data_IF_066140293299
#
_entry.id   IF_066140293299
#
_cell.length_a   1.000
_cell.length_b   1.000
_cell.length_c   1.000
_cell.angle_alpha   90.00
_cell.angle_beta   90.00
_cell.angle_gamma   90.00
#
_symmetry.space_group_name_H-M   'P 1'
#
loop_
_entity.id
_entity.type
_entity.pdbx_description
1 polymer ?
#
# COMPACT_ATOMS: atom_id res chain seq x y z
N UNK A 1 -21.07 7.22 59.55
CA UNK A 1 -19.96 7.03 59.47
C UNK A 1 -19.55 6.13 58.26
N UNK A 2 -18.75 6.55 57.52
CA UNK A 2 -18.33 6.52 56.17
C UNK A 2 -16.70 5.42 56.24
N UNK A 3 -17.20 4.12 54.99
CA UNK A 3 -16.37 3.78 54.42
C UNK A 3 -16.34 3.60 53.08
N UNK A 4 -15.37 3.85 53.01
CA UNK A 4 -14.93 4.36 51.57
C UNK A 4 -14.08 3.26 50.79
N UNK A 5 -15.02 2.37 50.31
CA UNK A 5 -14.17 1.47 48.94
C UNK A 5 -13.47 2.35 48.21
N UNK A 6 -12.25 2.45 48.10
CA UNK A 6 -11.62 3.07 46.99
C UNK A 6 -11.00 1.53 45.70
N UNK A 7 -11.73 1.85 44.60
CA UNK A 7 -11.53 1.00 43.51
C UNK A 7 -10.76 1.33 42.61
N UNK A 8 -9.37 0.95 42.61
CA UNK A 8 -8.51 1.46 41.36
C UNK A 8 -8.71 1.42 40.27
N UNK A 9 -8.92 2.13 39.20
CA UNK A 9 -9.69 2.21 38.05
C UNK A 9 -8.11 1.43 37.45
N UNK A 10 -7.42 0.52 36.87
CA UNK A 10 -6.58 0.37 36.10
C UNK A 10 -7.01 0.33 34.74
N UNK A 11 -6.43 1.58 33.88
CA UNK A 11 -6.61 2.16 32.76
C UNK A 11 -5.65 1.55 31.94
N UNK A 12 -6.38 0.47 31.34
CA UNK A 12 -5.51 -0.71 30.41
C UNK A 12 -5.25 -0.48 29.36
N UNK A 13 -4.16 0.97 29.28
CA UNK A 13 -3.54 1.69 27.39
C UNK A 13 -3.45 0.14 26.92
N UNK A 14 -4.49 -0.76 25.91
CA UNK A 14 -3.52 -1.36 25.28
C UNK A 14 -2.74 -1.28 24.07
N UNK A 15 -1.71 -0.57 24.13
CA UNK A 15 -0.63 -0.55 23.11
C UNK A 15 0.21 -2.39 23.16
N UNK A 16 -1.10 -2.40 21.83
CA UNK A 16 -0.18 -3.65 21.14
C UNK A 16 1.04 -3.41 21.23
N UNK A 17 1.74 -3.85 22.37
CA UNK A 17 3.36 -4.18 21.65
C UNK A 17 3.28 -5.37 20.98
N UNK A 18 3.83 -4.86 19.91
CA UNK A 18 4.46 -6.03 18.54
C UNK A 18 5.89 -5.83 19.56
N UNK A 19 6.07 -6.95 20.40
CA UNK A 19 7.42 -7.18 21.13
C UNK A 19 8.25 -7.81 19.69
N UNK A 20 9.09 -6.66 19.77
CA UNK A 20 10.25 -6.99 18.68
C UNK A 20 10.69 -8.31 18.74
N UNK A 21 10.38 -9.25 17.30
CA UNK A 21 10.57 -10.50 17.21
C UNK A 21 12.21 -10.26 17.47
N UNK A 22 12.82 -11.39 18.52
CA UNK A 22 13.99 -11.58 19.46
C UNK A 22 15.44 -10.98 17.82
N UNK A 23 15.48 -10.19 17.50
CA UNK A 23 16.97 -9.87 16.16
C UNK A 23 17.42 -11.61 15.97
N UNK A 24 17.40 -11.79 14.70
CA UNK A 24 17.71 -12.70 14.56
C UNK A 24 19.22 -13.18 15.10
N UNK A 25 20.04 -14.31 15.55
CA UNK A 25 21.56 -13.89 16.24
C UNK A 25 22.16 -13.88 14.71
N UNK A 26 22.25 -14.14 13.62
CA UNK A 26 22.86 -14.15 12.45
C UNK A 26 22.09 -13.05 11.77
N UNK A 27 22.82 -12.25 10.85
CA UNK A 27 22.52 -11.64 10.12
C UNK A 27 23.17 -10.95 8.92
N UNK A 28 23.05 -11.55 7.63
CA UNK A 28 23.79 -11.36 6.37
C UNK A 28 23.40 -9.87 6.09
N UNK A 29 24.37 -9.01 6.06
CA UNK A 29 24.08 -7.47 5.27
C UNK A 29 24.29 -7.47 3.93
N UNK A 30 23.21 -7.06 3.48
CA UNK A 30 24.11 -6.84 1.69
C UNK A 30 23.32 -5.60 1.62
N UNK A 31 24.56 -4.45 0.90
CA UNK A 31 24.82 -3.41 0.65
C UNK A 31 25.26 -2.93 -1.05
N UNK A 32 25.07 -1.73 -1.44
CA UNK A 32 25.35 -1.24 -2.35
C UNK A 32 26.28 -0.45 -2.26
N UNK A 33 27.49 0.03 -3.17
CA UNK A 33 28.06 0.71 -3.15
C UNK A 33 27.94 2.55 -2.61
N UNK A 34 26.69 2.43 -3.90
CA UNK A 34 26.07 3.90 -3.15
C UNK A 34 25.17 3.78 -1.98
N UNK A 35 24.70 4.52 -1.20
CA UNK A 35 23.29 4.94 0.13
C UNK A 35 21.77 4.86 -0.61
N UNK A 36 21.97 5.69 -1.96
CA UNK A 36 20.86 6.21 -2.40
C UNK A 36 20.60 4.74 -3.51
N UNK A 37 21.24 3.43 -3.81
CA UNK A 37 20.65 2.72 -4.30
C UNK A 37 20.67 3.13 -6.12
N UNK A 38 20.63 3.74 -6.59
CA UNK A 38 20.09 4.83 -7.60
C UNK A 38 21.37 4.51 -8.78
N UNK A 39 21.13 4.21 -10.05
CA UNK A 39 22.17 4.15 -11.06
C UNK A 39 21.06 4.39 -12.66
N UNK A 40 22.62 4.98 -13.43
CA UNK A 40 21.98 5.25 -14.85
C UNK A 40 22.27 3.70 -15.09
N UNK A 41 21.15 3.52 -16.54
CA UNK A 41 21.63 2.00 -17.16
C UNK A 41 22.88 2.04 -17.43
N UNK A 42 23.30 0.30 -17.58
CA UNK A 42 24.92 0.11 -18.02
C UNK A 42 25.75 0.82 -16.71
N UNK A 43 25.85 1.32 -15.87
CA UNK A 43 26.46 1.06 -14.37
C UNK A 43 26.65 0.09 -14.33
N UNK A 44 27.98 0.30 -13.27
CA UNK A 44 28.19 -1.08 -12.69
C UNK A 44 27.52 -0.84 -11.24
N UNK A 45 27.08 -1.46 -10.24
CA UNK A 45 26.93 -1.62 -8.98
C UNK A 45 27.26 -2.94 -7.94
N UNK A 46 28.14 -2.37 -6.88
CA UNK A 46 29.27 -3.48 -6.27
C UNK A 46 28.12 -3.88 -5.13
N UNK A 47 27.84 -5.09 -4.86
CA UNK A 47 27.37 -5.28 -3.34
C UNK A 47 28.72 -6.19 -2.73
N UNK A 48 27.83 -5.24 -1.60
CA UNK A 48 29.76 -5.59 -0.18
C UNK A 48 28.33 -6.72 0.78
N UNK A 49 28.81 -7.68 1.13
CA UNK A 49 28.30 -8.77 1.95
C UNK A 49 29.35 -8.81 3.06
N UNK A 50 28.07 -8.48 3.94
CA UNK A 50 29.12 -9.23 5.86
C UNK A 50 27.90 -9.75 6.03
N UNK A 51 28.19 -10.59 7.46
CA UNK A 51 27.41 -11.47 8.16
C UNK A 51 27.94 -11.42 9.68
N UNK A 52 26.96 -10.91 10.34
CA UNK A 52 27.65 -10.73 12.18
C UNK A 52 26.74 -12.08 12.88
N UNK A 53 27.01 -12.84 14.24
CA UNK A 53 26.64 -13.24 14.81
C UNK A 53 26.99 -12.58 16.24
N UNK A 54 25.54 -12.82 16.63
CA UNK A 54 25.28 -11.69 17.39
C UNK A 54 26.83 -10.22 17.92
N UNK A 55 26.29 -10.09 17.42
CA UNK A 55 27.33 -8.43 16.77
C UNK A 55 28.25 -8.74 16.40
N UNK A 56 29.24 -10.11 16.36
CA UNK A 56 30.73 -10.45 15.95
C UNK A 56 30.61 -10.86 14.49
N UNK A 57 31.46 -10.01 13.78
CA UNK A 57 31.85 -10.22 12.61
C UNK A 57 32.42 -11.69 12.19
N UNK A 58 31.31 -12.25 11.33
CA UNK A 58 31.66 -13.94 11.08
C UNK A 58 32.75 -13.92 9.72
N UNK A 59 34.39 -13.98 9.77
CA UNK A 59 35.47 -13.99 9.22
C UNK A 59 35.64 -14.51 8.17
N UNK A 60 34.88 -15.98 7.80
CA UNK A 60 35.10 -17.17 6.81
C UNK A 60 33.74 -17.33 6.54
N UNK A 61 33.43 -17.75 5.50
CA UNK A 61 31.96 -18.34 4.95
C UNK A 61 31.57 -18.49 3.58
N UNK A 62 31.06 -19.67 3.26
CA UNK A 62 31.14 -19.61 2.03
C UNK A 62 29.68 -19.66 1.66
N UNK A 63 29.10 -19.71 -0.13
CA UNK A 63 27.55 -19.62 -0.28
C UNK A 63 27.48 -18.75 -1.53
N UNK A 64 26.39 -18.14 -2.04
CA UNK A 64 26.14 -17.63 -3.20
C UNK A 64 24.99 -16.17 -3.29
N UNK A 65 25.42 -15.67 -4.28
CA UNK A 65 24.87 -14.49 -4.59
C UNK A 65 24.38 -14.99 -6.22
N UNK A 66 22.61 -14.38 -6.07
CA UNK A 66 22.13 -14.40 -7.16
C UNK A 66 21.58 -12.84 -7.55
N UNK A 67 21.88 -12.62 -8.94
CA UNK A 67 21.04 -11.56 -9.63
C UNK A 67 19.61 -11.77 -10.04
N UNK A 68 18.53 -10.67 -9.95
CA UNK A 68 17.32 -11.25 -10.96
C UNK A 68 16.76 -9.56 -11.39
N UNK A 69 16.10 -9.62 -11.86
CA UNK A 69 15.44 -8.46 -12.44
C UNK A 69 14.03 -8.31 -12.13
N UNK A 70 14.15 -7.86 -10.68
CA UNK A 70 12.66 -7.61 -9.84
C UNK A 70 12.16 -9.09 -9.48
N UNK A 71 13.16 -9.77 -9.49
CA UNK A 71 12.71 -11.35 -8.81
C UNK A 71 11.87 -12.13 -9.95
N UNK A 72 12.42 -11.36 -11.18
CA UNK A 72 11.06 -12.21 -12.17
C UNK A 72 12.31 -12.86 -13.18
N UNK A 73 13.33 -12.49 -14.10
CA UNK A 73 14.11 -13.19 -14.91
C UNK A 73 15.42 -12.88 -14.18
N UNK A 74 15.93 -14.33 -14.05
CA UNK A 74 17.49 -14.74 -13.17
C UNK A 74 18.25 -14.28 -14.05
N UNK A 75 19.31 -13.70 -13.73
CA UNK A 75 20.76 -12.82 -14.56
C UNK A 75 21.49 -13.59 -14.32
N UNK A 76 21.88 -14.50 -12.94
CA UNK A 76 22.83 -15.78 -12.59
C UNK A 76 23.01 -15.87 -11.29
N UNK A 77 23.68 -16.68 -11.16
CA UNK A 77 24.54 -17.00 -9.77
C UNK A 77 25.80 -17.45 -9.91
N UNK A 78 26.65 -16.56 -8.73
CA UNK A 78 27.73 -16.98 -8.26
C UNK A 78 28.57 -17.37 -6.82
N UNK A 79 29.46 -18.25 -6.82
CA UNK A 79 29.83 -18.19 -5.90
C UNK A 79 30.35 -17.16 -4.91
N UNK A 80 30.63 -17.17 -3.33
CA UNK A 80 31.46 -16.33 -3.23
C UNK A 80 31.47 -16.56 -1.51
N UNK A 81 32.75 -16.28 -0.96
CA UNK A 81 33.43 -16.81 0.21
C UNK A 81 33.66 -14.98 1.05
N UNK A 82 33.28 -15.31 2.41
CA UNK A 82 33.98 -13.95 3.46
C UNK A 82 35.39 -14.35 3.31
N UNK A 83 36.04 -13.39 2.98
CA UNK A 83 37.73 -14.10 3.29
C UNK A 83 37.93 -11.94 4.25
N UNK A 84 38.38 -12.50 5.39
CA UNK A 84 38.49 -11.35 6.56
C UNK A 84 37.09 -10.81 6.88
N UNK A 85 36.09 -11.54 6.87
CA UNK A 85 34.44 -10.78 6.89
C UNK A 85 33.92 -10.04 6.21
N UNK A 86 34.21 -10.37 4.93
CA UNK A 86 33.29 -9.06 3.85
C UNK A 86 33.61 -9.80 2.74
N UNK A 87 32.88 -10.06 1.45
CA UNK A 87 33.51 -9.88 0.24
C UNK A 87 32.37 -9.13 -0.51
N UNK A 88 32.60 -9.04 -1.65
CA UNK A 88 32.01 -7.96 -3.20
C UNK A 88 31.46 -9.46 -4.24
N UNK A 89 30.57 -8.40 -5.00
CA UNK A 89 30.52 -9.16 -6.09
C UNK A 89 29.57 -7.97 -7.18
N UNK A 90 29.72 -8.14 -8.66
CA UNK A 90 28.84 -6.93 -9.26
C UNK A 90 27.89 -7.15 -9.80
N UNK A 91 26.80 -6.19 -10.35
CA UNK A 91 26.55 -6.16 -11.48
C UNK A 91 25.88 -5.33 -12.36
N UNK A 92 24.83 -5.01 -13.31
CA UNK A 92 24.50 -4.12 -14.30
C UNK A 92 22.95 -4.05 -14.84
N UNK A 93 22.10 -3.03 -15.04
CA UNK A 93 20.86 -3.44 -15.50
C UNK A 93 21.17 -2.44 -17.21
N UNK A 94 21.33 -2.83 -17.94
CA UNK A 94 20.98 -1.87 -19.33
C UNK A 94 19.55 -1.33 -20.04
N UNK A 95 18.53 -1.59 -18.57
CA UNK A 95 17.33 -1.43 -18.70
C UNK A 95 16.94 -0.56 -17.73
N UNK A 96 15.99 0.19 -17.91
CA UNK A 96 15.03 0.49 -16.71
C UNK A 96 14.94 -0.96 -15.54
N UNK A 97 14.81 -0.81 -14.34
CA UNK A 97 14.57 -1.96 -13.53
C UNK A 97 15.16 -1.45 -12.08
N UNK A 98 14.49 -3.13 -11.56
CA UNK A 98 15.57 -3.23 -10.16
C UNK A 98 16.44 -4.62 -9.87
N UNK A 99 17.86 -4.13 -9.86
CA UNK A 99 18.37 -5.57 -9.75
C UNK A 99 18.77 -5.74 -8.35
N UNK A 100 18.13 -7.20 -8.23
CA UNK A 100 18.09 -7.98 -7.12
C UNK A 100 18.68 -8.58 -6.69
N UNK A 101 19.48 -8.63 -5.32
CA UNK A 101 20.61 -9.72 -5.06
C UNK A 101 20.36 -10.22 -4.24
N UNK A 102 19.86 -11.46 -4.22
CA UNK A 102 19.80 -12.31 -3.31
C UNK A 102 20.84 -13.49 -2.69
N UNK A 103 21.15 -12.85 -1.36
CA UNK A 103 22.63 -14.12 -1.17
C UNK A 103 22.12 -14.61 -0.21
N UNK A 104 22.77 -15.97 -0.25
CA UNK A 104 22.77 -17.19 0.89
C UNK A 104 24.17 -17.29 1.04
N UNK A 105 24.84 -17.58 2.44
CA UNK A 105 25.49 -17.37 3.62
C UNK A 105 25.26 -18.87 4.54
N UNK A 106 26.36 -19.89 4.37
CA UNK A 106 26.62 -21.16 5.37
C UNK A 106 27.31 -20.75 6.89
N UNK A 107 26.89 -20.44 7.71
CA UNK A 107 26.92 -20.47 9.32
C UNK A 107 26.46 -21.43 10.01
N UNK A 108 27.21 -21.52 11.35
CA UNK A 108 26.40 -22.58 12.26
C UNK A 108 25.79 -23.93 11.38
N UNK A 109 25.93 -24.46 10.28
CA UNK A 109 25.14 -25.92 9.64
C UNK A 109 24.50 -25.07 9.11
N UNK A 110 23.77 -24.05 9.20
CA UNK A 110 22.54 -23.10 8.81
C UNK A 110 22.79 -21.90 7.56
N UNK A 111 22.02 -22.19 6.49
CA UNK A 111 21.92 -20.94 5.73
C UNK A 111 20.96 -19.56 6.25
N UNK A 112 21.98 -18.75 6.09
CA UNK A 112 21.24 -17.22 5.95
C UNK A 112 21.44 -16.52 4.64
N UNK A 113 20.26 -15.69 4.79
CA UNK A 113 19.93 -14.45 3.73
C UNK A 113 20.12 -13.32 3.85
N UNK A 114 20.73 -12.56 2.70
CA UNK A 114 20.39 -11.31 3.24
C UNK A 114 19.86 -10.62 1.42
N UNK A 115 19.20 -10.02 1.37
CA UNK A 115 18.85 -9.07 0.21
C UNK A 115 19.44 -7.40 0.07
N UNK A 116 19.75 -7.08 -0.74
CA UNK A 116 19.39 -5.99 -1.48
C UNK A 116 18.75 -5.73 -2.82
N UNK A 117 19.13 -4.44 -3.57
CA UNK A 117 18.55 -4.07 -4.55
C UNK A 117 19.14 -2.40 -5.08
N UNK A 118 19.42 -2.55 -6.35
CA UNK A 118 19.85 -1.24 -6.89
C UNK A 118 18.77 -1.27 -7.84
N UNK A 119 18.09 0.33 -7.73
CA UNK A 119 17.57 0.83 -8.86
C UNK A 119 18.52 1.38 -10.41
N UNK A 120 18.02 0.91 -11.42
CA UNK A 120 18.87 1.55 -13.01
C UNK A 120 17.59 2.33 -13.75
N UNK A 121 18.12 3.58 -13.19
CA UNK A 121 16.90 4.53 -13.91
C UNK A 121 15.47 4.47 -13.52
N UNK A 122 14.81 4.25 -12.27
CA UNK A 122 13.61 3.55 -11.99
C UNK A 122 12.21 4.59 -12.49
N UNK A 123 12.48 6.13 -12.72
CA UNK A 123 11.26 6.93 -13.21
C UNK A 123 11.17 6.77 -14.28
N UNK A 124 12.08 5.64 -15.38
CA UNK A 124 11.90 5.57 -16.67
C UNK A 124 11.12 3.94 -16.91
N UNK A 125 10.55 3.08 -15.70
CA UNK A 125 10.27 1.71 -15.85
C UNK A 125 8.67 2.46 -16.57
N UNK A 126 8.79 1.81 -17.24
CA UNK A 126 6.91 1.79 -18.05
C UNK A 126 6.55 0.77 -17.40
N UNK A 127 4.92 0.93 -17.44
CA UNK A 127 3.87 -0.13 -16.92
C UNK A 127 3.71 -0.93 -18.24
N UNK A 128 3.47 -2.71 -18.00
CA UNK A 128 3.60 -3.64 -18.49
C UNK A 128 1.73 -3.34 -18.92
N UNK A 129 0.92 -3.13 -17.65
CA UNK A 129 -0.18 -3.21 -18.11
C UNK A 129 -0.84 -1.75 -19.25
N UNK A 130 -1.43 -2.58 -20.04
CA UNK A 130 -2.03 -1.20 -21.07
C UNK A 130 -3.25 -0.83 -20.57
N UNK A 131 -3.63 -0.13 -20.90
CA UNK A 131 -5.59 0.66 -20.82
C UNK A 131 -6.18 0.01 -21.66
N UNK A 132 -7.25 -0.72 -21.07
CA UNK A 132 -8.38 -1.22 -22.14
C UNK A 132 -9.12 0.39 -22.68
N UNK A 133 -9.60 0.16 -23.79
CA UNK A 133 -10.14 1.60 -24.72
C UNK A 133 -11.39 1.74 -24.06
N UNK A 134 -12.28 0.37 -23.67
CA UNK A 134 -13.52 1.10 -22.52
C UNK A 134 -13.01 1.00 -21.09
N UNK A 135 -12.32 1.28 -20.94
CA UNK A 135 -11.91 1.39 -19.52
C UNK A 135 -12.29 2.16 -18.43
N UNK A 136 -12.77 3.24 -18.73
CA UNK A 136 -13.37 4.52 -18.28
C UNK A 136 -14.97 4.16 -18.21
N UNK A 137 -15.44 3.91 -19.42
CA UNK A 137 -16.82 3.59 -20.07
C UNK A 137 -17.47 2.70 -18.65
N UNK A 138 -16.40 0.91 -18.45
CA UNK A 138 -16.83 -0.01 -17.52
C UNK A 138 -16.92 0.64 -15.99
N UNK A 139 -16.10 1.04 -15.49
CA UNK A 139 -16.30 2.00 -14.24
C UNK A 139 -17.67 3.00 -14.29
N UNK A 140 -17.87 3.64 -15.48
CA UNK A 140 -19.34 4.45 -15.52
C UNK A 140 -20.30 3.72 -15.05
N UNK A 141 -20.05 2.82 -16.25
CA UNK A 141 -21.33 1.61 -16.41
C UNK A 141 -21.72 1.14 -14.96
N UNK A 142 -20.60 0.75 -14.05
CA UNK A 142 -20.82 0.79 -12.56
C UNK A 142 -21.03 1.73 -12.05
N UNK A 143 -20.90 3.01 -11.95
CA UNK A 143 -21.33 4.17 -11.34
C UNK A 143 -22.80 4.03 -11.35
N UNK A 144 -23.74 3.91 -12.50
CA UNK A 144 -24.63 3.91 -13.51
C UNK A 144 -25.73 3.12 -12.82
N UNK A 145 -25.12 2.14 -12.48
CA UNK A 145 -25.71 0.60 -12.15
C UNK A 145 -25.92 1.00 -10.64
N UNK A 146 -24.58 1.14 -9.43
CA UNK A 146 -24.74 1.80 -8.47
C UNK A 146 -26.11 2.80 -7.96
N UNK A 147 -25.22 4.48 -8.62
CA UNK A 147 -26.77 5.05 -8.70
C UNK A 147 -28.48 4.87 -8.81
N UNK A 148 -28.76 3.49 -9.53
CA UNK A 148 -30.27 3.15 -9.49
C UNK A 148 -30.01 2.39 -8.44
N UNK A 149 -29.35 2.15 -6.67
CA UNK A 149 -29.85 1.32 -6.18
C UNK A 149 -29.68 2.28 -4.65
N UNK A 150 -31.06 2.88 -3.93
CA UNK A 150 -31.01 3.83 -3.22
C UNK A 150 -30.03 4.02 -1.74
N UNK A 151 -29.51 4.88 -1.63
CA UNK A 151 -28.13 4.90 -0.77
C UNK A 151 -28.11 4.14 0.46
N UNK A 152 -29.64 3.80 1.05
CA UNK A 152 -29.58 3.32 2.30
C UNK A 152 -27.84 3.58 3.55
N UNK A 153 -28.17 4.71 3.67
CA UNK A 153 -27.37 5.32 4.67
C UNK A 153 -27.57 4.51 6.04
N UNK A 154 -26.62 3.93 6.56
CA UNK A 154 -26.96 3.32 7.77
C UNK A 154 -26.00 3.81 8.72
N UNK A 155 -25.86 4.62 10.28
CA UNK A 155 -25.08 5.05 11.05
C UNK A 155 -25.33 4.86 12.34
N UNK A 156 -24.65 3.95 12.99
CA UNK A 156 -24.54 3.89 14.56
C UNK A 156 -23.38 5.06 15.37
N UNK A 157 -23.48 5.64 16.24
CA UNK A 157 -22.84 6.38 17.16
C UNK A 157 -21.94 5.09 18.23
N UNK A 158 -20.92 5.61 18.11
CA UNK A 158 -20.00 4.87 19.08
C UNK A 158 -19.41 5.09 19.90
N UNK A 159 -20.25 5.97 21.41
CA UNK A 159 -19.94 6.32 22.45
C UNK A 159 -18.75 5.75 22.94
N UNK A 160 -18.27 4.77 23.29
CA UNK A 160 -16.73 4.53 23.84
C UNK A 160 -15.82 4.72 22.96
N UNK A 161 -16.14 5.36 21.35
CA UNK A 161 -14.51 5.78 20.60
C UNK A 161 -15.44 7.39 20.50
N UNK A 162 -16.07 7.64 20.97
CA UNK A 162 -16.38 9.75 20.54
C UNK A 162 -15.53 10.19 21.60
N UNK A 163 -14.62 11.37 21.35
CA UNK A 163 -13.69 11.92 22.51
C UNK A 163 -14.59 13.50 22.28
N UNK A 164 -13.87 14.25 23.66
CA UNK A 164 -14.22 15.66 22.99
C UNK A 164 -13.87 16.55 21.88
N UNK A 165 -13.39 16.46 21.40
CA UNK A 165 -12.79 16.34 20.01
C UNK A 165 -13.88 16.61 18.81
N UNK A 166 -14.09 15.16 18.94
CA UNK A 166 -14.98 14.27 17.78
C UNK A 166 -16.06 13.36 18.32
N UNK A 167 -16.81 13.45 17.43
CA UNK A 167 -17.87 11.64 17.80
C UNK A 167 -17.53 10.81 16.58
N UNK A 168 -17.84 9.46 17.23
CA UNK A 168 -17.30 8.47 15.87
C UNK A 168 -18.86 7.74 15.78
N UNK A 169 -18.46 7.20 14.24
CA UNK A 169 -20.16 6.05 13.60
C UNK A 169 -19.15 5.18 12.84
N UNK A 170 -20.02 4.32 13.31
CA UNK A 170 -20.11 3.23 12.23
C UNK A 170 -21.07 3.69 11.49
N UNK A 171 -20.46 2.85 10.06
CA UNK A 171 -21.07 3.95 8.83
C UNK A 171 -21.69 2.97 8.06
N UNK A 172 -22.62 2.57 6.92
CA UNK A 172 -22.56 1.89 5.71
C UNK A 172 -23.59 1.93 4.43
N UNK A 173 -23.24 1.47 3.47
CA UNK A 173 -24.24 1.69 2.58
C UNK A 173 -24.31 0.69 1.93
N UNK A 174 -25.67 0.51 1.04
CA UNK A 174 -26.19 -0.43 0.04
C UNK A 174 -24.78 -0.59 -1.05
N UNK A 175 -25.04 -1.04 -1.39
CA UNK A 175 -23.76 -1.49 -2.96
C UNK A 175 -24.22 -2.33 -3.52
N UNK A 176 -23.95 -2.70 -4.81
CA UNK A 176 -24.07 -3.63 -5.87
C UNK A 176 -24.78 -5.11 -5.46
N UNK A 177 -24.95 -6.29 -6.13
CA UNK A 177 -25.37 -7.60 -5.72
C UNK A 177 -25.83 -7.88 -4.21
N UNK A 178 -26.25 -6.91 -3.97
CA UNK A 178 -27.16 -7.01 -2.37
C UNK A 178 -25.95 -6.87 -1.08
N UNK A 179 -24.82 -6.66 -1.75
CA UNK A 179 -24.17 -6.18 -0.56
C UNK A 179 -24.10 -4.97 -0.07
N UNK A 180 -23.40 -4.56 1.12
CA UNK A 180 -22.85 -3.20 1.39
C UNK A 180 -21.67 -2.68 2.11
N UNK A 181 -21.14 -1.52 1.71
CA UNK A 181 -19.73 -1.07 2.12
C UNK A 181 -20.02 -0.71 3.68
N UNK A 182 -19.11 -1.31 4.42
CA UNK A 182 -18.85 -0.64 5.72
C UNK A 182 -17.52 -0.30 6.57
N UNK A 183 -18.11 0.69 7.20
CA UNK A 183 -16.55 1.81 7.30
C UNK A 183 -17.05 2.14 8.65
N UNK A 184 -16.26 3.49 9.04
CA UNK A 184 -16.00 4.49 10.37
C UNK A 184 -15.86 5.68 9.42
N UNK A 185 -16.84 7.00 10.39
CA UNK A 185 -16.42 8.30 10.48
C UNK A 185 -16.18 9.07 11.38
N UNK A 186 -15.35 9.86 11.69
CA UNK A 186 -15.30 10.69 12.59
C UNK A 186 -15.30 11.87 12.58
N UNK A 187 -16.53 12.76 13.21
CA UNK A 187 -17.08 13.79 12.82
C UNK A 187 -16.20 15.11 13.99
N UNK A 188 -15.18 15.91 13.34
CA UNK A 188 -15.01 17.14 14.49
C UNK A 188 -16.07 17.81 15.01
N UNK A 189 -16.14 18.11 16.54
CA UNK A 189 -16.84 18.80 17.11
C UNK A 189 -16.61 20.23 17.31
N UNK A 190 -17.68 21.02 16.66
CA UNK A 190 -17.45 22.67 16.38
C UNK A 190 -17.86 22.73 15.61
N UNK A 191 -18.03 24.40 14.60
CA UNK A 191 -18.71 24.58 13.38
C UNK A 191 -17.67 24.06 12.30
N UNK A 192 -18.34 23.60 11.61
CA UNK A 192 -17.06 23.37 10.35
C UNK A 192 -17.85 24.34 8.86
N UNK A 193 -17.49 24.48 8.04
CA UNK A 193 -17.28 23.13 7.15
C UNK A 193 -15.76 22.47 7.52
N UNK A 194 -15.61 21.38 6.85
CA UNK A 194 -14.39 21.11 7.56
C UNK A 194 -13.84 20.40 5.92
N UNK A 195 -12.31 20.29 6.14
CA UNK A 195 -11.10 19.33 5.22
C UNK A 195 -11.46 17.96 5.47
N UNK A 196 -11.73 16.93 4.20
CA UNK A 196 -11.84 15.53 4.68
C UNK A 196 -10.46 14.50 4.39
N UNK A 197 -10.48 13.61 5.21
CA UNK A 197 -9.20 12.86 5.58
C UNK A 197 -10.26 10.95 4.68
N UNK A 198 -9.93 10.18 3.23
CA UNK A 198 -10.08 8.86 3.29
C UNK A 198 -9.25 8.26 3.60
N UNK A 199 -9.37 6.72 4.32
CA UNK A 199 -8.49 5.65 3.98
C UNK A 199 -8.98 4.08 3.89
N UNK A 200 -8.77 3.61 2.77
CA UNK A 200 -9.07 2.40 2.81
C UNK A 200 -7.69 1.36 3.27
N UNK A 201 -8.13 0.33 3.91
CA UNK A 201 -7.28 -0.50 4.67
C UNK A 201 -6.24 -1.40 4.01
N UNK A 202 -5.25 -1.46 4.88
CA UNK A 202 -4.54 -2.54 3.96
C UNK A 202 -4.95 -4.05 3.83
N UNK A 203 -4.58 -4.95 2.88
CA UNK A 203 -5.10 -6.60 3.04
C UNK A 203 -5.08 -7.22 4.22
N UNK A 204 -5.98 -8.21 4.58
CA UNK A 204 -5.94 -8.65 5.47
C UNK A 204 -7.08 -8.89 6.47
N UNK A 205 -7.22 -9.81 7.40
CA UNK A 205 -8.85 -9.97 7.95
C UNK A 205 -8.75 -8.42 9.14
N UNK A 206 -8.02 -7.37 8.87
CA UNK A 206 -8.01 -6.85 10.25
C UNK A 206 -8.95 -6.16 10.58
N UNK A 207 -9.29 -6.01 11.70
CA UNK A 207 -10.41 -5.50 12.39
C UNK A 207 -9.99 -4.09 12.27
N UNK A 208 -9.94 -3.18 11.56
CA UNK A 208 -9.86 -1.79 11.70
C UNK A 208 -11.22 -0.90 12.50
N UNK A 209 -10.97 0.15 12.93
CA UNK A 209 -11.86 1.02 13.45
C UNK A 209 -11.55 3.01 13.14
N UNK A 210 -12.23 3.58 13.94
CA UNK A 210 -12.60 4.78 13.55
C UNK A 210 -10.92 5.47 14.22
N UNK A 211 -10.53 6.32 12.87
CA UNK A 211 -9.54 7.16 12.85
C UNK A 211 -9.35 8.80 13.27
N UNK A 212 -9.33 8.79 14.57
CA UNK A 212 -9.94 10.30 15.06
C UNK A 212 -8.20 11.24 14.51
N UNK A 213 -7.37 10.44 14.39
CA UNK A 213 -5.79 11.52 14.21
C UNK A 213 -5.89 12.54 13.50
N UNK A 214 -6.64 12.87 12.46
CA UNK A 214 -7.31 13.62 11.89
C UNK A 214 -8.13 14.76 12.44
N UNK A 215 -9.32 13.96 12.37
CA UNK A 215 -10.65 14.35 13.64
C UNK A 215 -10.17 15.39 15.15
N UNK A 216 -9.71 15.18 15.35
CA UNK A 216 -8.70 15.90 16.37
C UNK A 216 -8.13 17.53 15.89
N UNK A 217 -8.15 17.35 14.98
CA UNK A 217 -7.56 18.90 14.24
C UNK A 217 -8.54 19.67 13.20
N UNK A 218 -9.79 19.01 13.40
CA UNK A 218 -10.91 19.64 12.75
C UNK A 218 -11.35 18.95 11.14
N UNK A 219 -11.03 17.78 10.87
CA UNK A 219 -11.23 16.99 9.55
C UNK A 219 -12.44 16.14 9.50
N UNK A 220 -12.85 15.70 8.71
CA UNK A 220 -13.95 14.54 8.66
C UNK A 220 -13.03 13.73 8.10
N UNK A 221 -12.58 12.00 9.26
CA UNK A 221 -12.13 11.67 9.35
C UNK A 221 -12.97 9.90 8.78
N UNK A 222 -12.90 9.40 7.68
CA UNK A 222 -13.70 8.00 6.92
C UNK A 222 -12.67 7.31 6.43
N UNK A 223 -12.80 5.81 7.23
CA UNK A 223 -12.31 4.83 6.85
C UNK A 223 -13.30 3.90 6.16
N UNK A 224 -13.33 3.32 5.42
CA UNK A 224 -13.92 2.33 4.59
C UNK A 224 -13.68 0.85 4.07
N UNK A 225 -13.87 0.25 4.15
CA UNK A 225 -13.75 -1.22 4.46
C UNK A 225 -13.34 -2.40 2.93
N UNK A 226 -13.24 -2.93 3.19
CA UNK A 226 -12.74 -4.19 1.57
C UNK A 226 -13.83 -5.09 1.78
N UNK A 227 -14.27 -5.86 2.35
CA UNK A 227 -15.22 -6.51 2.98
C UNK A 227 -16.53 -6.52 3.27
N UNK A 228 -17.58 -7.31 3.15
CA UNK A 228 -19.09 -7.02 2.94
C UNK A 228 -19.58 -7.26 4.11
N UNK A 229 -18.80 -7.90 5.77
CA UNK A 229 -19.27 -7.91 7.33
C UNK A 229 -19.42 -6.85 7.41
N UNK A 230 -20.13 -6.71 8.77
CA UNK A 230 -20.18 -5.16 9.72
C UNK A 230 -19.08 -5.25 10.52
N UNK A 231 -17.89 -4.35 10.12
CA UNK A 231 -16.73 -4.30 10.76
C UNK A 231 -17.01 -3.44 12.42
N UNK A 232 -18.25 -2.37 12.07
CA UNK A 232 -19.38 -1.70 13.60
C UNK A 232 -19.69 -2.48 14.51
N UNK A 233 -20.33 -3.54 14.13
CA UNK A 233 -20.82 -4.40 15.26
C UNK A 233 -20.53 -5.52 15.55
N UNK A 234 -19.32 -5.94 14.54
CA UNK A 234 -18.71 -7.52 15.32
C UNK A 234 -17.67 -7.42 15.85
N UNK A 235 -17.94 -8.39 16.60
CA UNK A 235 -16.72 -8.33 17.58
C UNK A 235 -15.33 -9.11 16.68
N UNK A 236 -13.65 -8.56 17.36
CA UNK A 236 -12.80 -8.96 16.29
C UNK A 236 -12.70 -10.08 16.04
N UNK A 237 -13.32 -10.97 17.14
CA UNK A 237 -13.10 -12.64 17.09
C UNK A 237 -14.03 -13.19 15.60
N UNK A 238 -15.19 -12.76 16.04
CA UNK A 238 -16.67 -12.44 14.49
C UNK A 238 -15.33 -12.11 13.23
N UNK A 239 -15.02 -11.27 13.26
CA UNK A 239 -14.52 -10.72 11.91
C UNK A 239 -13.39 -11.68 11.24
N UNK A 240 -12.61 -11.90 12.06
CA UNK A 240 -11.62 -12.98 11.47
C UNK A 240 -12.21 -14.20 11.68
N UNK A 241 -13.25 -14.85 11.99
CA UNK A 241 -14.07 -15.77 11.68
C UNK A 241 -15.08 -15.85 10.23
N UNK A 242 -15.17 -14.14 9.95
CA UNK A 242 -16.15 -13.95 8.96
C UNK A 242 -14.92 -14.08 7.35
N UNK A 243 -13.82 -13.36 7.59
CA UNK A 243 -12.64 -13.46 7.26
C UNK A 243 -12.25 -15.16 6.38
N UNK A 244 -11.79 -15.51 7.81
CA UNK A 244 -11.61 -17.01 7.25
C UNK A 244 -12.72 -17.39 6.52
N UNK A 245 -13.78 -17.52 7.06
CA UNK A 245 -14.77 -18.16 5.75
C UNK A 245 -14.70 -17.09 4.25
N UNK A 246 -14.87 -16.06 4.35
CA UNK A 246 -14.41 -15.25 3.03
C UNK A 246 -12.83 -16.27 2.38
N UNK A 247 -11.86 -16.51 2.45
CA UNK A 247 -10.78 -16.90 2.38
C UNK A 247 -11.12 -18.70 2.13
N UNK A 248 -11.55 -19.14 2.52
CA UNK A 248 -12.32 -20.83 2.55
C UNK A 248 -11.92 -21.18 1.23
N UNK A 249 -13.18 -20.73 0.57
CA UNK A 249 -12.50 -20.89 -1.39
C UNK A 249 -11.69 -20.31 -2.22
N UNK A 250 -10.72 -20.02 -1.27
CA UNK A 250 -9.63 -19.06 -1.71
C UNK A 250 -9.48 -17.79 -1.20
N UNK A 251 -8.30 -17.27 -2.02
CA UNK A 251 -8.05 -15.63 -1.26
C UNK A 251 -8.93 -14.96 -1.99
N UNK A 252 -9.63 -14.11 -0.90
CA UNK A 252 -10.53 -12.92 -1.35
C UNK A 252 -10.07 -12.17 -2.58
N UNK A 253 -9.05 -11.97 -2.94
CA UNK A 253 -8.68 -10.97 -3.79
C UNK A 253 -8.60 -11.31 -5.02
N UNK A 254 -9.31 -12.84 -5.26
CA UNK A 254 -8.97 -13.56 -6.24
C UNK A 254 -10.71 -14.24 -6.39
N UNK A 255 -11.69 -13.40 -5.64
CA UNK A 255 -12.87 -14.24 -5.39
C UNK A 255 -13.36 -13.51 -7.34
N UNK A 256 -14.13 -14.22 -7.96
CA UNK A 256 -15.01 -13.79 -9.45
C UNK A 256 -14.00 -13.60 -10.10
N UNK A 257 -12.24 -13.97 -10.25
CA UNK A 257 -11.79 -13.93 -11.26
C UNK A 257 -12.24 -15.07 -12.30
N UNK A 258 -11.76 -15.13 -13.89
CA UNK A 258 -11.93 -14.08 -14.45
C UNK A 258 -12.90 -13.05 -14.72
N UNK A 259 -14.06 -13.37 -14.50
CA UNK A 259 -14.75 -12.35 -14.69
C UNK A 259 -15.01 -11.40 -14.02
N UNK A 260 -14.81 -10.07 -15.31
CA UNK A 260 -14.68 -8.37 -14.52
C UNK A 260 -15.44 -7.74 -14.21
N UNK A 261 -17.32 -8.48 -13.87
CA UNK A 261 -18.41 -8.09 -13.67
C UNK A 261 -18.32 -8.82 -12.18
N UNK A 262 -17.56 -9.76 -11.72
CA UNK A 262 -17.93 -10.44 -10.60
C UNK A 262 -16.79 -10.67 -9.69
N UNK A 263 -15.64 -9.98 -10.39
CA UNK A 263 -14.44 -9.51 -9.80
C UNK A 263 -14.74 -9.16 -8.31
N UNK A 264 -13.67 -9.39 -7.14
CA UNK A 264 -14.03 -8.90 -5.64
C UNK A 264 -13.64 -7.32 -5.66
N UNK A 265 -12.76 -6.77 -6.45
CA UNK A 265 -12.41 -5.41 -5.90
C UNK A 265 -13.35 -4.71 -7.32
N UNK A 266 -14.28 -4.91 -8.09
CA UNK A 266 -15.52 -4.40 -8.95
C UNK A 266 -16.62 -3.82 -7.33
N UNK A 267 -16.75 -4.45 -6.78
CA UNK A 267 -17.82 -3.98 -5.72
C UNK A 267 -17.56 -3.25 -4.83
N UNK A 268 -15.73 -3.84 -4.42
CA UNK A 268 -15.03 -2.83 -3.11
C UNK A 268 -14.85 -1.12 -4.32
N UNK A 269 -14.66 -1.22 -4.92
CA UNK A 269 -13.82 0.42 -5.23
C UNK A 269 -15.73 1.28 -6.08
N UNK A 270 -16.76 0.69 -6.36
CA UNK A 270 -17.77 1.05 -6.21
C UNK A 270 -18.47 1.34 -5.02
N UNK A 271 -18.41 0.79 -4.13
CA UNK A 271 -18.61 1.42 -2.82
C UNK A 271 -17.81 2.28 -2.01
N UNK A 272 -16.40 2.05 -2.08
CA UNK A 272 -15.44 3.15 -1.28
C UNK A 272 -16.07 4.47 -2.64
N UNK A 273 -15.85 4.53 -3.50
CA UNK A 273 -16.19 5.42 -4.59
C UNK A 273 -18.00 6.22 -4.25
N UNK A 274 -18.78 5.53 -3.76
CA UNK A 274 -20.37 5.98 -3.14
C UNK A 274 -19.73 6.35 -1.34
N UNK A 275 -19.25 5.76 -1.06
CA UNK A 275 -19.22 6.30 0.00
C UNK A 275 -18.29 8.17 0.26
N UNK A 276 -17.48 7.90 -0.60
CA UNK A 276 -16.40 9.25 -1.05
C UNK A 276 -17.96 10.30 -1.70
N UNK A 277 -18.26 9.85 -2.86
CA UNK A 277 -19.52 10.75 -3.31
C UNK A 277 -20.73 11.31 -2.39
N UNK A 278 -20.98 10.46 -1.53
CA UNK A 278 -21.51 10.91 -0.08
C UNK A 278 -21.12 11.72 0.61
N UNK A 279 -19.69 11.60 1.07
CA UNK A 279 -18.87 12.76 2.34
C UNK A 279 -18.90 13.44 1.35
N UNK A 280 -18.78 14.00 -0.11
CA UNK A 280 -18.49 15.47 -0.91
C UNK A 280 -19.95 15.89 -0.84
N UNK A 281 -20.76 15.15 -0.71
CA UNK A 281 -22.20 15.97 -0.55
C UNK A 281 -23.04 16.31 1.13
N UNK A 282 -21.95 16.05 1.37
CA UNK A 282 -22.54 16.52 2.90
C UNK A 282 -22.43 18.01 3.25
N UNK A 283 -23.16 18.63 4.22
CA UNK A 283 -23.23 20.15 4.28
C UNK A 283 -22.15 20.39 5.64
N UNK A 284 -21.30 19.66 5.79
CA UNK A 284 -20.19 19.71 6.94
C UNK A 284 -19.20 19.53 6.35
N UNK A 285 -18.74 19.16 4.97
CA UNK A 285 -17.53 19.34 4.42
C UNK A 285 -17.17 20.72 3.37
N UNK A 286 -16.22 21.18 3.31
CA UNK A 286 -15.77 22.56 2.90
C UNK A 286 -15.51 22.74 1.46
N UNK A 287 -15.89 21.89 1.00
CA UNK A 287 -16.26 21.23 -0.73
C UNK A 287 -15.08 21.74 -1.53
N UNK A 288 -13.67 21.64 -0.37
CA UNK A 288 -12.44 21.90 -1.44
C UNK A 288 -10.90 20.84 -1.16
N UNK A 289 -11.71 19.99 0.11
CA UNK A 289 -10.52 19.34 0.26
C UNK A 289 -10.37 17.22 0.92
N UNK A 290 -10.06 17.23 0.12
CA UNK A 290 -10.20 16.04 0.16
C UNK A 290 -9.32 14.71 0.05
N UNK A 291 -8.36 14.67 0.87
CA UNK A 291 -6.97 13.81 0.73
C UNK A 291 -7.44 11.57 1.01
N UNK A 292 -6.67 11.16 0.16
CA UNK A 292 -7.17 9.56 0.15
C UNK A 292 -5.42 9.24 0.21
N UNK A 293 -5.26 8.66 1.58
CA UNK A 293 -4.36 7.75 1.85
C UNK A 293 -4.32 6.54 2.46
N UNK A 294 -3.61 5.66 1.75
CA UNK A 294 -3.35 4.15 2.69
C UNK A 294 -2.25 3.34 2.33
N UNK A 295 -1.63 2.47 2.40
CA UNK A 295 -0.68 1.49 2.44
C UNK A 295 -0.79 0.08 2.15
N UNK A 296 0.08 -0.36 0.92
CA UNK A 296 -0.17 -1.54 0.33
C UNK A 296 -1.59 -1.56 -0.45
N UNK A 297 -2.11 -2.55 -0.45
CA UNK A 297 -3.83 -2.68 -0.75
C UNK A 297 -4.67 -1.42 -0.54
N UNK A 298 -4.20 -0.43 0.77
CA UNK A 298 -4.72 0.89 0.65
C UNK A 298 -4.11 1.72 0.04
N UNK A 299 -3.36 1.34 -0.34
CA UNK A 299 -2.12 2.14 -1.19
C UNK A 299 -2.45 2.44 -2.16
N UNK A 300 -2.74 1.02 -2.95
CA UNK A 300 -3.38 1.30 -4.44
C UNK A 300 -4.66 1.74 -4.63
N UNK A 301 -5.56 1.65 -3.27
CA UNK A 301 -6.54 1.73 -3.21
C UNK A 301 -6.58 3.79 -3.58
N UNK A 302 -6.12 3.97 -2.91
CA UNK A 302 -5.00 5.62 -2.86
C UNK A 302 -5.15 6.11 -4.26
N UNK A 303 -4.25 5.62 -5.12
CA UNK A 303 -4.34 5.72 -6.45
C UNK A 303 -5.50 5.82 -7.22
N UNK A 304 -6.22 4.10 -7.06
CA UNK A 304 -7.46 3.71 -7.38
C UNK A 304 -8.69 5.11 -7.50
N UNK A 305 -8.91 5.88 -6.38
CA UNK A 305 -9.70 6.75 -5.95
C UNK A 305 -9.47 7.79 -6.85
N UNK A 306 -7.79 8.56 -6.29
CA UNK A 306 -7.75 9.49 -7.17
C UNK A 306 -7.80 10.05 -8.79
N UNK A 307 -7.72 8.66 -9.13
CA UNK A 307 -7.85 8.52 -10.63
C UNK A 307 -9.42 8.40 -10.77
N UNK A 308 -9.98 7.52 -10.18
CA UNK A 308 -11.24 7.62 -10.77
C UNK A 308 -12.23 8.89 -9.94
N UNK A 309 -12.28 9.14 -8.87
CA UNK A 309 -13.34 9.88 -8.34
C UNK A 309 -12.79 11.52 -8.14
N UNK A 310 -13.34 12.53 -8.62
CA UNK A 310 -12.96 13.90 -8.87
C UNK A 310 -13.46 14.61 -7.50
N UNK A 311 -13.73 14.12 -6.27
CA UNK A 311 -13.70 14.74 -5.10
C UNK A 311 -12.56 14.88 -4.92
N UNK A 312 -11.39 13.69 -4.90
CA UNK A 312 -9.91 13.82 -4.59
C UNK A 312 -9.23 15.03 -4.88
N UNK A 313 -8.55 15.63 -3.76
CA UNK A 313 -7.69 16.82 -4.12
C UNK A 313 -6.39 16.67 -3.95
N UNK A 314 -6.11 15.46 -3.33
CA UNK A 314 -4.34 14.87 -3.22
C UNK A 314 -4.69 13.65 -2.75
N UNK A 315 -3.07 12.83 -3.20
CA UNK A 315 -3.18 11.24 -2.46
C UNK A 315 -1.78 10.68 -1.64
N UNK A 316 -1.98 10.43 -0.97
CA UNK A 316 -0.80 9.56 -0.77
C UNK A 316 -0.63 8.25 -0.46
N UNK A 317 0.13 7.23 -1.26
CA UNK A 317 0.52 5.74 -1.37
C UNK A 317 1.35 5.60 -0.57
N UNK A 318 1.48 4.60 0.02
CA UNK A 318 2.99 3.46 0.69
C UNK A 318 3.43 2.15 0.51
N UNK A 319 3.63 2.23 -0.67
CA UNK A 319 4.18 0.91 -1.11
C UNK A 319 3.14 0.16 -1.60
N UNK A 320 2.15 0.82 -2.58
CA UNK A 320 1.14 0.58 -2.98
C UNK A 320 0.89 -0.58 -4.07
N UNK A 321 -0.14 -1.80 -3.10
CA UNK A 321 -0.27 -2.87 -4.39
C UNK A 321 -1.08 -2.46 -4.92
N UNK A 322 -1.76 -3.65 -5.76
CA UNK A 322 -2.56 -3.38 -6.71
C UNK A 322 -1.71 -2.80 -8.25
N UNK A 323 -0.66 -2.45 -8.25
CA UNK A 323 0.35 -1.98 -9.31
C UNK A 323 0.73 -3.13 -10.34
N UNK A 324 0.41 -2.88 -11.56
CA UNK A 324 1.31 -3.55 -12.64
C UNK A 324 1.33 -5.19 -13.02
N UNK A 325 0.16 -5.81 -12.79
CA UNK A 325 -0.21 -7.00 -12.67
C UNK A 325 0.13 -7.65 -14.04
N UNK A 326 0.44 -7.20 -15.09
CA UNK A 326 1.58 -7.88 -16.25
C UNK A 326 2.70 -7.76 -16.22
N UNK A 327 3.49 -7.55 -15.15
CA UNK A 327 5.00 -7.19 -15.10
C UNK A 327 5.70 -8.24 -15.44
N UNK A 328 5.17 -9.87 -15.37
CA UNK A 328 5.50 -10.57 -15.93
C UNK A 328 5.87 -10.82 -17.47
N UNK A 329 4.88 -10.00 -18.31
CA UNK A 329 5.39 -10.09 -19.71
C UNK A 329 6.70 -8.83 -20.34
N UNK A 330 6.91 -8.71 -18.91
CA UNK A 330 8.32 -7.72 -18.92
C UNK A 330 9.29 -8.60 -18.23
N UNK A 331 8.84 -9.99 -17.72
CA UNK A 331 9.92 -10.46 -17.26
C UNK A 331 10.71 -9.85 -15.48
N UNK A 332 9.40 -8.75 -15.37
CA UNK A 332 9.39 -8.66 -13.31
C UNK A 332 8.54 -9.48 -12.56
N UNK A 333 8.46 -9.11 -11.30
CA UNK A 333 7.52 -9.72 -10.51
C UNK A 333 6.39 -9.00 -10.40
N UNK A 334 5.30 -9.09 -10.42
CA UNK A 334 4.06 -8.11 -10.28
C UNK A 334 3.58 -8.10 -8.96
N UNK A 335 3.14 -6.82 -8.87
CA UNK A 335 2.30 -6.39 -7.66
C UNK A 335 1.25 -7.53 -6.87
N UNK A 336 1.21 -6.69 -5.32
CA UNK A 336 0.03 -7.78 -4.85
C UNK A 336 -1.66 -7.49 -5.74
N UNK A 337 -2.44 -8.29 -5.30
CA UNK A 337 -2.13 -9.36 -5.57
C UNK A 337 -1.81 -11.00 -6.23
N UNK A 338 -0.72 -10.16 -7.63
CA UNK A 338 -0.51 -11.12 -8.64
C UNK A 338 -1.57 -11.80 -9.47
N UNK A 339 -2.73 -10.81 -10.01
CA UNK A 339 -3.41 -11.28 -10.76
C UNK A 339 -3.42 -12.55 -11.81
N UNK A 340 -2.53 -12.20 -12.62
CA UNK A 340 -1.93 -12.91 -14.15
C UNK A 340 -1.00 -14.74 -13.41
N UNK A 341 -1.73 -15.35 -13.30
CA UNK A 341 -1.31 -16.83 -12.50
C UNK A 341 -2.02 -17.83 -12.91
N UNK A 342 -1.13 -19.35 -13.33
CA UNK A 342 -2.00 -20.84 -13.37
C UNK A 342 -1.13 -20.85 -14.53
N UNK A 343 -2.34 -22.17 -15.78
CA UNK A 343 -1.77 -22.52 -17.04
C UNK A 343 -1.92 -21.59 -17.85
N UNK A 344 -1.59 -21.29 -19.26
CA UNK A 344 -1.82 -20.23 -20.21
C UNK A 344 -2.99 -19.93 -20.49
N UNK A 345 -4.58 -21.03 -20.28
CA UNK A 345 -5.44 -20.33 -20.47
C UNK A 345 -5.87 -19.01 -19.49
N UNK A 346 -5.48 -19.69 -18.17
CA UNK A 346 -6.09 -19.12 -16.94
C UNK A 346 -5.25 -17.65 -16.83
N UNK A 347 -3.87 -17.54 -17.33
CA UNK A 347 -2.99 -16.91 -17.68
C UNK A 347 -4.16 -15.27 -18.43
N UNK A 348 -4.59 -16.06 -20.04
CA UNK A 348 -4.89 -15.00 -20.87
C UNK A 348 -6.06 -14.49 -19.92
N UNK A 349 -6.88 -15.47 -19.48
CA UNK A 349 -8.36 -14.83 -19.16
C UNK A 349 -8.35 -14.11 -18.18
N UNK A 350 -7.20 -14.27 -17.12
CA UNK A 350 -6.99 -13.15 -16.35
C UNK A 350 -6.21 -12.04 -16.29
N UNK A 351 -5.35 -11.83 -17.45
CA UNK A 351 -4.87 -10.72 -18.38
C UNK A 351 -5.92 -9.85 -18.73
N UNK A 352 -7.01 -9.92 -19.36
CA UNK A 352 -7.81 -9.32 -20.29
C UNK A 352 -8.39 -8.77 -18.57
N UNK A 353 -9.11 -9.38 -17.67
CA UNK A 353 -9.85 -9.11 -16.47
C UNK A 353 -8.74 -7.75 -15.65
N UNK A 354 -7.77 -8.11 -15.03
CA UNK A 354 -6.60 -7.49 -14.11
C UNK A 354 -6.16 -5.69 -14.90
N UNK A 355 -6.20 -5.65 -16.51
CA UNK A 355 -5.90 -4.63 -16.24
C UNK A 355 -7.55 -3.78 -16.15
N UNK A 356 -8.63 -4.01 -15.59
CA UNK A 356 -9.67 -3.24 -15.35
C UNK A 356 -9.32 -2.33 -13.79
N UNK A 357 -8.49 -3.69 -13.19
CA UNK A 357 -8.61 -3.17 -11.79
C UNK A 357 -7.00 -3.22 -11.24
N UNK A 358 -6.33 -2.25 -12.11
CA UNK A 358 -4.78 -2.46 -11.67
C UNK A 358 -4.37 -0.70 -11.54
N UNK A 359 -4.25 -0.42 -10.47
CA UNK A 359 -4.02 0.76 -9.92
C UNK A 359 -3.35 1.39 -11.30
N UNK A 360 -1.99 1.07 -11.50
CA UNK A 360 -1.94 1.75 -12.86
C UNK A 360 -2.45 2.37 -14.00
N UNK A 361 -3.43 1.37 -14.33
CA UNK A 361 -4.23 2.47 -15.42
C UNK A 361 -5.18 3.50 -14.62
N UNK A 362 -5.55 3.37 -13.72
CA UNK A 362 -6.15 4.42 -12.64
C UNK A 362 -5.31 5.38 -12.58
N UNK A 363 -4.29 5.28 -12.03
CA UNK A 363 -2.95 6.33 -11.86
C UNK A 363 -2.42 7.33 -13.52
N UNK A 364 -3.00 6.77 -14.70
CA UNK A 364 -3.30 7.62 -15.58
C UNK A 364 -4.21 8.83 -15.51
N UNK A 365 -4.84 9.00 -14.79
CA UNK A 365 -6.41 9.66 -14.89
C UNK A 365 -6.00 10.66 -13.60
N UNK A 366 -4.91 10.50 -12.70
CA UNK A 366 -4.74 11.29 -11.75
C UNK A 366 -4.06 12.39 -12.29
N UNK A 367 -5.37 13.73 -11.76
CA UNK A 367 -4.80 14.77 -11.94
C UNK A 367 -4.62 15.90 -10.92
N UNK A 368 -4.18 15.00 -9.54
CA UNK A 368 -4.19 15.91 -8.72
C UNK A 368 -2.51 15.14 -7.59
N UNK A 369 -1.91 16.39 -6.86
CA UNK A 369 -0.69 16.18 -6.26
C UNK A 369 -0.82 14.26 -5.75
N UNK A 370 0.33 13.55 -5.45
CA UNK A 370 0.99 12.05 -5.22
C UNK A 370 1.88 12.28 -4.51
N UNK A 371 1.98 11.93 -3.00
CA UNK A 371 3.23 11.46 -3.02
C UNK A 371 2.85 9.96 -2.76
N UNK A 372 4.52 9.01 -3.00
CA UNK A 372 4.40 7.52 -2.87
C UNK A 372 5.66 7.08 -2.35
N UNK A 373 5.77 5.85 -2.02
CA UNK A 373 6.81 5.52 -1.36
C UNK A 373 7.16 3.53 -2.21
N UNK A 374 8.12 3.63 -2.21
CA UNK A 374 9.02 2.10 -2.52
C UNK A 374 9.75 1.71 -1.56
N UNK A 375 9.59 0.25 -1.51
CA UNK A 375 11.27 -0.48 -0.58
C UNK A 375 11.76 -1.08 -2.17
N UNK A 376 12.91 -0.85 -1.95
CA UNK A 376 13.96 -1.62 -3.18
C UNK A 376 13.43 -3.25 -2.82
N UNK A 377 13.23 -3.84 -1.84
CA UNK A 377 13.68 -4.75 -1.32
C UNK A 377 12.23 -5.39 -1.08
N UNK A 378 10.98 -4.80 -1.66
CA UNK A 378 9.83 -4.88 -1.17
C UNK A 378 9.40 -6.91 -2.13
N UNK A 379 9.09 -7.35 -1.83
CA UNK A 379 8.54 -8.70 -2.24
C UNK A 379 6.54 -8.95 -2.41
N UNK A 380 6.25 -7.85 -1.63
CA UNK A 380 5.06 -8.04 -1.78
C UNK A 380 4.29 -7.01 -2.90
N UNK A 381 4.97 -6.06 -2.84
CA UNK A 381 4.61 -4.81 -3.93
C UNK A 381 5.57 -4.40 -4.30
N UNK A 382 6.32 -5.02 -5.71
CA UNK A 382 7.75 -5.30 -6.10
C UNK A 382 8.15 -3.71 -6.86
N UNK A 383 8.90 -2.90 -6.73
CA UNK A 383 9.53 -1.68 -6.67
C UNK A 383 9.21 -1.65 -8.50
N UNK A 384 9.54 -2.82 -9.27
CA UNK A 384 8.93 -2.10 -10.57
C UNK A 384 7.70 -1.78 -10.39
N UNK A 385 6.80 -2.61 -10.37
CA UNK A 385 5.23 -2.04 -10.22
C UNK A 385 5.01 -0.94 -9.63
N UNK A 386 5.57 -0.53 -8.58
CA UNK A 386 5.35 0.48 -7.65
C UNK A 386 5.44 2.09 -8.73
N UNK A 387 6.95 1.61 -9.64
CA UNK A 387 7.70 2.88 -10.61
C UNK A 387 6.65 2.56 -11.77
N UNK A 388 6.16 1.37 -12.10
CA UNK A 388 4.92 1.24 -13.40
C UNK A 388 3.39 2.19 -12.61
N UNK A 389 3.14 2.43 -11.59
CA UNK A 389 2.44 3.30 -11.53
C UNK A 389 2.60 5.12 -11.01
N UNK A 390 3.65 4.93 -10.85
CA UNK A 390 4.60 6.45 -10.68
C UNK A 390 4.49 7.25 -11.88
N UNK A 391 5.19 6.39 -12.97
CA UNK A 391 5.75 6.92 -14.16
C UNK A 391 4.81 6.99 -15.14
N UNK A 392 3.15 6.63 -14.93
CA UNK A 392 2.41 7.17 -15.89
C UNK A 392 1.70 8.34 -15.39
N UNK A 393 1.71 8.73 -14.03
CA UNK A 393 1.01 9.73 -13.23
C UNK A 393 2.01 11.03 -14.00
N UNK A 394 0.93 12.07 -14.40
CA UNK A 394 1.91 13.46 -14.98
C UNK A 394 1.07 14.48 -13.97
N UNK A 395 0.46 14.52 -13.04
CA UNK A 395 0.40 14.99 -11.81
C UNK A 395 1.46 15.49 -11.17
N UNK A 396 1.68 16.59 -10.33
CA UNK A 396 2.70 16.80 -9.70
C UNK A 396 2.95 15.84 -8.35
N UNK A 397 4.14 14.96 -8.64
CA UNK A 397 4.31 13.87 -7.85
C UNK A 397 5.86 13.51 -6.70
N UNK A 398 5.99 12.86 -5.74
CA UNK A 398 7.28 12.36 -5.22
C UNK A 398 7.56 10.93 -4.77
N UNK A 399 8.01 10.36 -5.02
CA UNK A 399 8.56 9.24 -4.29
C UNK A 399 9.74 9.24 -3.37
N UNK A 400 9.38 8.24 -2.43
CA UNK A 400 9.90 8.39 -0.89
C UNK A 400 10.67 6.78 -1.74
N UNK A 401 12.25 6.57 -1.45
CA UNK A 401 13.03 5.22 -1.80
C UNK A 401 13.70 5.05 -0.92
N UNK A 402 13.51 3.50 -0.12
CA UNK A 402 14.06 2.84 0.98
C UNK A 402 14.70 2.00 0.57
N UNK A 403 16.13 1.57 0.29
CA UNK A 403 17.15 1.08 -0.98
C UNK A 403 17.24 -0.33 0.22
N UNK A 404 17.07 -0.92 1.49
CA UNK A 404 16.97 -1.57 2.33
C UNK A 404 15.28 -2.07 2.98
N UNK A 405 14.44 -1.08 2.66
CA UNK A 405 13.20 -1.43 2.85
C UNK A 405 12.69 -2.67 2.11
N UNK A 406 11.89 -3.47 2.95
CA UNK A 406 10.99 -4.22 2.32
C UNK A 406 9.28 -3.89 2.38
N UNK A 407 8.42 -4.65 2.57
CA UNK A 407 7.21 -4.27 2.73
C UNK A 407 6.80 -3.76 4.04
N UNK A 408 7.13 -2.36 4.08
CA UNK A 408 7.05 -1.81 5.48
C UNK A 408 6.11 -0.74 5.43
N UNK A 409 5.68 -0.22 6.77
CA UNK A 409 4.89 1.48 6.64
C UNK A 409 5.68 2.48 7.29
N UNK A 410 7.49 2.31 7.29
CA UNK A 410 8.19 3.61 7.10
C UNK A 410 9.47 2.95 6.36
N UNK A 411 9.47 3.67 4.90
CA UNK A 411 9.79 3.37 3.69
C UNK A 411 10.99 5.03 4.12
N UNK A 412 12.13 4.92 3.81
CA UNK A 412 12.76 6.36 3.73
C UNK A 412 12.29 7.16 4.88
N UNK A 413 12.11 8.60 4.58
CA UNK A 413 11.33 9.34 5.25
C UNK A 413 10.12 9.77 4.60
N UNK A 414 9.64 8.66 4.04
CA UNK A 414 8.05 8.29 3.73
C UNK A 414 6.52 9.05 5.00
N UNK A 415 7.34 8.51 6.16
CA UNK A 415 6.15 9.25 7.12
C UNK A 415 6.37 9.97 7.80
N UNK A 416 7.23 10.76 8.29
CA UNK A 416 7.42 12.23 8.67
C UNK A 416 7.28 13.05 7.57
N UNK A 417 7.16 13.05 6.25
CA UNK A 417 6.58 14.07 5.52
C UNK A 417 5.29 13.60 5.21
N UNK A 418 4.73 12.54 4.81
CA UNK A 418 3.20 12.41 4.77
C UNK A 418 2.87 12.93 6.17
N UNK A 419 3.48 13.17 7.36
CA UNK A 419 2.75 13.52 8.91
C UNK A 419 2.70 15.71 8.55
N UNK A 420 3.47 15.98 7.90
CA UNK A 420 3.46 17.49 7.39
C UNK A 420 2.77 17.24 6.14
N UNK A 421 2.38 17.23 5.13
CA UNK A 421 2.60 17.22 3.93
C UNK A 421 0.75 16.92 3.90
N UNK A 422 0.06 15.99 4.72
CA UNK A 422 -1.58 15.56 4.54
C UNK A 422 -2.06 16.74 5.61
N UNK A 423 -1.29 17.36 6.39
CA UNK A 423 -2.35 18.39 6.99
C UNK A 423 -2.39 20.07 5.83
N UNK A 424 -1.37 19.71 5.36
CA UNK A 424 -0.76 20.95 4.31
C UNK A 424 -2.12 21.34 3.30
N UNK A 425 -2.40 19.50 2.31
CA UNK A 425 -3.25 19.32 1.72
C UNK A 425 -4.74 19.44 1.94
N UNK A 426 -4.98 19.37 3.17
CA UNK A 426 -5.68 19.79 4.08
C UNK A 426 -6.67 20.83 4.45
N UNK A 427 -5.64 22.02 4.21
CA UNK A 427 -5.76 23.32 4.79
C UNK A 427 -5.93 23.44 6.53
N UNK A 428 -5.11 22.48 6.81
CA UNK A 428 -5.46 22.09 8.27
C UNK A 428 -3.67 22.94 8.95
N UNK A 429 -2.98 23.04 7.89
CA UNK A 429 -1.35 23.55 8.31
C UNK A 429 -1.04 24.29 7.19
N UNK A 430 0.24 24.77 7.03
CA UNK A 430 0.87 25.46 6.05
C UNK A 430 0.80 24.60 4.77
N UNK A 431 0.26 24.84 3.53
CA UNK A 431 0.51 23.80 2.40
C UNK A 431 1.88 23.36 1.86
N UNK A 432 2.47 22.08 1.72
CA UNK A 432 4.09 21.65 1.87
C UNK A 432 3.58 20.98 -0.27
N UNK A 433 4.06 21.92 -0.76
CA UNK A 433 4.35 21.59 -1.99
C UNK A 433 4.40 19.89 -2.07
N UNK A 434 4.26 18.97 -3.17
CA UNK A 434 4.69 17.87 -3.59
C UNK A 434 5.73 18.20 -4.36
N UNK A 435 7.20 18.31 -3.80
CA UNK A 435 8.13 18.87 -4.26
C UNK A 435 8.76 17.88 -5.29
N UNK A 436 8.98 17.66 -6.89
CA UNK A 436 9.70 17.48 -7.71
C UNK A 436 10.51 18.37 -8.44
N UNK A 437 11.72 19.22 -8.16
CA UNK A 437 12.38 19.69 -8.94
C UNK A 437 13.88 19.74 -8.02
N UNK A 438 14.67 18.92 -8.36
CA UNK A 438 16.29 19.55 -8.96
C UNK A 438 16.58 18.27 -9.28
N UNK A 439 16.31 18.20 -11.00
CA UNK A 439 17.61 17.62 -11.85
C UNK A 439 18.73 18.60 -12.14
N UNK A 440 19.80 18.27 -11.30
CA UNK A 440 21.00 19.33 -11.58
C UNK A 440 20.62 19.23 -13.24
N UNK A 441 21.29 20.19 -14.12
CA UNK A 441 21.72 19.82 -15.39
C UNK A 441 22.73 19.75 -15.62
#
# INVERSE_FOLDING_TARGET
>A
MRIRLILWSFLGLCLCLHAAKPKPPVVVNVVTDRPEAVYACGDTVTFTVTMVDKGVPVQTGGGSASLSLDRGRKLGTQEIALAGGSCTFSGSLNEPGFLHAYVRLKHNDKTWTGLAAAAFEPEKIVAATELPDDFMAFWEAGRKRLSGIPLDYRQKRLDAKCTDAYDAFAISFANIDGTRAYGFLCVPKGKGPFPAWVSVPGAGPGPFGPSGGYATKGCLAMVIGVHTYDVGTLTIDEIKAAYTTLNKPGTYSHHGVPDREKYFFRRVYLGVDRAVNWLAARADWDGRHMVVDGSSQGGGSALIMAGLNKNITAAAANVPALCDHWGAKLERAPGWPALVRGDETERAARTEMSAYFDAVNFSRFIGVPVIMSAGFIDRTCSPSSVYAAYSVIKAPKRIFNGPLCGHQWNVGEYRSFLSKWVPGQLGIAPALAPMAEDKPE
#
